data_IF_215368079102
#
_entry.id   IF_215368079102
#
_cell.length_a   1.000
_cell.length_b   1.000
_cell.length_c   1.000
_cell.angle_alpha   90.00
_cell.angle_beta   90.00
_cell.angle_gamma   90.00
#
_symmetry.space_group_name_H-M   'P 1'
#
loop_
_entity.id
_entity.type
_entity.pdbx_description
1 polymer ?
#
# COMPACT_ATOMS: atom_id res chain seq x y z
N UNK A 1 19.14 -16.81 -14.32
CA UNK A 1 19.20 -17.11 -12.72
C UNK A 1 17.85 -16.29 -11.97
N UNK A 2 17.35 -17.00 -11.21
CA UNK A 2 16.26 -16.35 -10.06
C UNK A 2 17.19 -15.21 -9.39
N UNK A 3 16.59 -13.98 -9.88
CA UNK A 3 17.07 -12.84 -9.09
C UNK A 3 15.84 -12.97 -8.15
N UNK A 4 16.85 -13.56 -6.73
CA UNK A 4 15.91 -13.60 -5.28
C UNK A 4 16.32 -12.40 -4.50
N UNK A 5 16.46 -11.73 -5.41
CA UNK A 5 16.43 -10.28 -4.94
C UNK A 5 15.30 -9.52 -4.68
N UNK A 6 14.82 -9.07 -3.66
CA UNK A 6 13.49 -8.35 -3.35
C UNK A 6 13.55 -7.20 -4.25
N UNK A 7 12.56 -6.84 -5.49
CA UNK A 7 12.09 -5.81 -6.21
C UNK A 7 11.52 -4.63 -5.20
N UNK A 8 12.28 -3.63 -5.19
CA UNK A 8 12.21 -2.55 -4.89
C UNK A 8 11.42 -1.16 -5.47
N UNK A 9 10.16 -0.79 -4.68
CA UNK A 9 9.61 -0.16 -5.49
C UNK A 9 9.55 1.24 -4.94
N UNK A 10 9.98 2.46 -5.67
CA UNK A 10 9.62 3.80 -5.06
C UNK A 10 7.80 4.45 -5.70
N UNK A 11 7.09 4.53 -4.68
CA UNK A 11 5.59 4.56 -5.18
C UNK A 11 4.96 5.09 -3.68
N UNK A 12 3.64 5.90 -4.31
CA UNK A 12 2.79 6.37 -3.55
C UNK A 12 2.40 5.27 -2.63
N UNK A 13 2.17 5.63 -0.93
CA UNK A 13 1.66 4.47 -0.02
C UNK A 13 0.28 5.33 0.06
N UNK A 14 -0.54 5.02 0.18
CA UNK A 14 -1.91 5.60 0.81
C UNK A 14 -2.46 4.97 2.03
N UNK A 15 -2.57 6.12 3.25
CA UNK A 15 -2.96 5.77 4.30
C UNK A 15 -4.48 5.82 4.82
N UNK A 16 -5.19 4.88 5.62
CA UNK A 16 -6.58 4.97 5.52
C UNK A 16 -6.67 4.96 7.08
N UNK A 17 -7.71 5.26 7.70
CA UNK A 17 -7.77 4.49 9.10
C UNK A 17 -8.52 3.36 9.18
N UNK A 18 -9.06 2.15 7.70
CA UNK A 18 -9.45 0.38 8.17
C UNK A 18 -8.95 0.55 6.65
N UNK A 19 -8.88 -0.79 6.66
CA UNK A 19 -8.84 -1.86 5.36
C UNK A 19 -8.99 -1.42 4.24
N UNK A 20 -8.50 -1.60 2.75
CA UNK A 20 -8.83 -0.94 1.98
C UNK A 20 -9.82 -2.72 0.83
N UNK A 21 -11.33 -2.40 1.27
CA UNK A 21 -12.28 -3.11 0.96
C UNK A 21 -12.78 -2.94 -0.23
N UNK A 22 -12.95 -1.49 -0.68
CA UNK A 22 -13.39 -1.22 -2.16
C UNK A 22 -12.89 -1.03 -3.34
N UNK A 23 -13.01 -2.02 -3.93
CA UNK A 23 -11.96 -2.70 -5.39
C UNK A 23 -12.19 -1.37 -6.35
N UNK A 24 -13.36 -0.57 -6.59
CA UNK A 24 -13.57 0.68 -7.24
C UNK A 24 -12.38 1.79 -6.74
N UNK A 25 -12.80 1.87 -5.75
CA UNK A 25 -12.07 3.34 -5.08
C UNK A 25 -10.55 3.31 -4.96
N UNK A 26 -10.04 1.72 -5.21
CA UNK A 26 -8.41 1.55 -5.30
C UNK A 26 -8.36 1.88 -6.28
N UNK A 27 -8.70 1.12 -7.22
CA UNK A 27 -8.46 1.73 -8.86
C UNK A 27 -8.11 2.41 -9.56
N UNK A 28 -9.83 3.96 -9.13
CA UNK A 28 -9.74 4.81 -8.82
C UNK A 28 -7.92 5.59 -8.53
N UNK A 29 -7.95 5.60 -6.91
CA UNK A 29 -6.76 5.94 -6.62
C UNK A 29 -5.10 5.59 -7.37
N UNK A 30 -5.13 4.11 -8.06
CA UNK A 30 -4.11 3.64 -8.08
C UNK A 30 -4.24 4.14 -9.84
N UNK A 31 -5.30 4.43 -10.61
CA UNK A 31 -5.04 5.37 -11.43
C UNK A 31 -4.68 6.95 -11.64
N UNK A 32 -5.53 7.37 -11.00
CA UNK A 32 -5.57 8.97 -10.55
C UNK A 32 -4.08 9.42 -9.91
N UNK A 33 -4.13 8.76 -8.79
CA UNK A 33 -2.76 9.13 -7.81
C UNK A 33 -1.53 8.31 -7.91
N UNK A 34 -1.39 6.90 -8.76
CA UNK A 34 -0.66 6.41 -8.95
C UNK A 34 -0.24 5.79 -7.25
N UNK A 35 -1.03 5.17 -6.55
CA UNK A 35 -0.98 4.76 -5.31
C UNK A 35 -1.11 3.03 -5.66
N UNK A 36 0.31 2.62 -5.26
CA UNK A 36 1.30 1.18 -5.29
C UNK A 36 0.23 0.64 -4.26
N UNK A 37 -0.06 0.69 -2.85
CA UNK A 37 -0.21 0.14 -1.89
C UNK A 37 -1.09 1.26 -0.42
N UNK A 38 -1.71 0.34 -0.26
CA UNK A 38 -2.62 0.66 0.81
C UNK A 38 -1.81 0.22 2.75
N UNK A 39 -2.34 0.87 3.14
CA UNK A 39 -1.73 1.03 5.19
C UNK A 39 -2.63 1.61 6.17
N UNK A 40 -2.19 1.09 7.16
CA UNK A 40 -3.19 1.84 8.20
C UNK A 40 -2.81 3.03 9.07
N UNK A 41 -0.95 2.65 9.38
CA UNK A 41 -0.72 3.46 10.77
C UNK A 41 0.31 4.37 10.17
N UNK A 42 0.84 4.70 8.93
CA UNK A 42 2.07 5.54 8.97
C UNK A 42 2.01 6.86 8.93
N UNK A 43 0.75 7.31 8.24
CA UNK A 43 0.36 8.80 8.40
C UNK A 43 0.28 9.40 9.72
N UNK A 44 -0.38 8.49 10.93
CA UNK A 44 -0.20 8.90 12.74
C UNK A 44 1.36 9.36 12.77
N UNK A 45 2.16 8.33 12.27
CA UNK A 45 3.57 8.49 13.29
C UNK A 45 4.44 9.90 11.96
N UNK A 46 4.02 9.92 10.67
CA UNK A 46 4.67 10.79 9.70
C UNK A 46 3.98 12.51 10.34
N UNK A 47 3.06 12.60 11.26
CA UNK A 47 2.84 14.01 12.30
C UNK A 47 3.39 14.38 13.41
N UNK A 48 4.16 13.24 13.76
CA UNK A 48 4.96 13.24 15.08
C UNK A 48 6.36 13.50 15.01
N UNK A 49 6.85 12.68 13.70
CA UNK A 49 8.59 12.90 13.79
C UNK A 49 8.60 11.96 12.28
N UNK A 50 10.12 13.17 11.84
CA UNK A 50 10.78 11.94 10.62
C UNK A 50 10.82 10.64 10.11
N UNK A 51 9.94 10.35 9.82
CA UNK A 51 10.26 8.76 9.11
C UNK A 51 10.14 8.08 7.71
N UNK A 52 10.87 7.18 7.40
CA UNK A 52 10.73 6.72 6.13
C UNK A 52 9.81 5.56 6.22
N UNK A 53 8.71 5.42 5.58
CA UNK A 53 8.12 4.06 5.28
C UNK A 53 8.26 3.11 3.95
N UNK A 54 8.59 1.58 4.68
CA UNK A 54 8.76 1.43 3.48
C UNK A 54 7.85 0.04 4.44
N UNK A 55 7.29 -0.24 3.02
CA UNK A 55 5.98 -1.77 3.41
C UNK A 55 6.41 -2.91 2.12
N UNK A 56 6.30 -4.00 2.78
CA UNK A 56 6.06 -5.05 1.85
C UNK A 56 4.67 -5.02 1.69
N UNK A 57 5.09 -5.83 0.04
CA UNK A 57 3.14 -5.92 -0.55
C UNK A 57 3.24 -7.45 0.26
N UNK A 58 1.69 -7.94 0.62
CA UNK A 58 1.51 -9.41 1.11
C UNK A 58 -0.02 -9.60 0.28
N UNK A 59 -0.86 -8.96 0.05
CA UNK A 59 -2.29 -8.82 -0.27
C UNK A 59 -2.69 -8.34 -0.98
N UNK A 60 -3.49 -8.21 -2.11
CA UNK A 60 -3.71 -7.42 -3.13
C UNK A 60 -5.42 -6.78 -2.38
N UNK A 61 -5.36 -5.50 -2.36
CA UNK A 61 -6.45 -4.80 -1.48
C UNK A 61 -7.71 -4.51 -2.34
N UNK A 62 -9.03 -5.34 -2.02
CA UNK A 62 -10.18 -5.41 -2.75
C UNK A 62 -11.59 -6.16 -1.49
N UNK A 63 -12.51 -6.64 -1.95
CA UNK A 63 -13.16 -7.69 -1.67
C UNK A 63 -12.52 -8.87 -1.77
N UNK A 64 -12.06 -9.16 -2.14
CA UNK A 64 -11.35 -10.59 -2.69
C UNK A 64 -9.66 -10.45 -2.25
N UNK A 65 -10.32 -10.90 -0.77
CA UNK A 65 -8.73 -11.25 0.25
C UNK A 65 -8.31 -12.15 -0.56
N UNK A 66 -6.98 -11.97 -0.90
CA UNK A 66 -6.61 -13.78 -0.90
C UNK A 66 -6.52 -14.40 0.31
N UNK A 67 -7.00 -15.93 0.02
CA UNK A 67 -7.14 -16.54 1.51
C UNK A 67 -6.19 -17.82 1.18
N UNK A 68 -4.91 -17.75 1.63
CA UNK A 68 -4.06 -18.70 2.01
C UNK A 68 -3.83 -18.71 3.17
#
# INVERSE_FOLDING_TARGET
EKDDDPATYYRLIASRNQLMKETRMRDQLAEYKGVLCFEIEAAGLMNHFLCLVIHGIYDYSGSHKNKE
#
